data_IF_605208405953
#
_entry.id   IF_605208405953
#
_cell.length_a   1.000
_cell.length_b   1.000
_cell.length_c   1.000
_cell.angle_alpha   90.00
_cell.angle_beta   90.00
_cell.angle_gamma   90.00
#
_symmetry.space_group_name_H-M   'P 1'
#
loop_
_entity.id
_entity.type
_entity.pdbx_description
1 polymer ?
#
# COMPACT_ATOMS: atom_id res chain seq x y z
N UNK A 1 44.09 -3.18 -44.17
CA UNK A 1 42.92 -3.81 -43.67
C UNK A 1 42.56 -3.91 -42.51
N UNK A 2 41.08 -3.16 -42.54
CA UNK A 2 40.35 -2.81 -41.14
C UNK A 2 38.83 -3.62 -40.83
N UNK A 3 39.58 -4.32 -39.51
CA UNK A 3 38.97 -4.89 -39.08
C UNK A 3 37.71 -4.13 -38.13
N UNK A 4 36.22 -4.51 -38.76
CA UNK A 4 35.23 -3.88 -37.85
C UNK A 4 34.87 -4.69 -37.35
N UNK A 5 35.00 -3.80 -36.02
CA UNK A 5 34.35 -4.78 -34.75
C UNK A 5 32.70 -4.53 -34.64
N UNK A 6 31.85 -5.46 -34.60
CA UNK A 6 30.73 -5.61 -35.03
C UNK A 6 30.00 -5.59 -32.85
N UNK A 7 29.95 -4.57 -32.46
CA UNK A 7 29.03 -4.51 -31.43
C UNK A 7 27.23 -4.82 -31.12
N UNK A 8 27.84 -6.47 -30.84
CA UNK A 8 25.58 -6.90 -30.93
C UNK A 8 25.49 -6.10 -29.70
N UNK A 9 24.39 -5.24 -29.82
CA UNK A 9 24.11 -4.61 -28.76
C UNK A 9 22.69 -6.01 -28.16
N UNK A 10 23.19 -6.63 -27.09
CA UNK A 10 22.26 -7.71 -26.27
C UNK A 10 20.65 -7.01 -26.14
N UNK A 11 20.09 -6.71 -26.72
CA UNK A 11 18.52 -6.38 -26.27
C UNK A 11 17.85 -7.24 -25.38
N UNK A 12 18.39 -7.09 -24.05
CA UNK A 12 17.40 -8.03 -22.83
C UNK A 12 16.28 -7.55 -23.55
N UNK A 13 14.94 -8.78 -23.31
CA UNK A 13 13.78 -8.34 -23.69
C UNK A 13 13.29 -7.40 -22.42
N UNK A 14 12.65 -6.52 -22.59
CA UNK A 14 11.89 -5.57 -21.61
C UNK A 14 10.61 -6.53 -21.27
N UNK A 15 10.93 -6.92 -19.97
CA UNK A 15 9.72 -7.83 -19.48
C UNK A 15 8.63 -7.03 -19.57
N UNK A 16 7.39 -7.28 -20.33
CA UNK A 16 5.92 -6.41 -19.91
C UNK A 16 6.05 -6.08 -18.34
N UNK A 17 6.58 -5.41 -17.85
CA UNK A 17 6.09 -4.42 -16.35
C UNK A 17 4.70 -4.47 -16.76
N UNK A 18 4.06 -5.01 -15.82
CA UNK A 18 2.47 -5.11 -15.24
C UNK A 18 2.14 -3.40 -15.56
N UNK A 19 1.68 -2.86 -16.28
CA UNK A 19 2.08 -1.03 -16.54
C UNK A 19 0.94 -1.10 -15.27
N UNK A 20 1.22 -0.44 -13.93
CA UNK A 20 1.05 0.07 -12.90
C UNK A 20 -0.08 -0.55 -12.23
N UNK A 21 0.16 -1.90 -12.02
CA UNK A 21 -0.97 -2.76 -11.12
C UNK A 21 -0.75 -2.36 -9.86
N UNK A 22 -2.18 -2.08 -9.34
CA UNK A 22 -2.42 -2.22 -8.13
C UNK A 22 -1.44 -3.24 -6.97
N UNK A 23 -1.19 -2.59 -5.85
CA UNK A 23 -0.47 -3.91 -4.89
C UNK A 23 -0.94 -3.84 -3.97
N UNK A 24 -0.97 -3.03 -2.68
CA UNK A 24 -1.49 -2.60 -1.27
C UNK A 24 -1.93 -1.39 -1.17
N UNK A 25 -2.81 -1.65 0.10
CA UNK A 25 -3.16 -0.59 0.72
C UNK A 25 -2.96 -0.47 2.13
N UNK A 26 -1.88 0.21 3.16
CA UNK A 26 -1.96 0.01 4.61
C UNK A 26 -1.96 0.73 5.41
N UNK A 27 -2.93 0.96 6.25
CA UNK A 27 -3.06 2.27 7.34
C UNK A 27 -2.45 2.05 8.33
N UNK A 28 -1.91 3.29 9.06
CA UNK A 28 -1.43 3.74 10.31
C UNK A 28 -2.68 3.04 11.85
N UNK A 29 -4.14 3.33 10.88
CA UNK A 29 -4.79 2.36 12.12
C UNK A 29 -6.29 2.11 11.26
N UNK A 30 -7.10 1.00 11.92
CA UNK A 30 -8.15 0.88 11.31
C UNK A 30 -9.17 1.08 12.72
N UNK A 31 -10.35 0.85 12.23
CA UNK A 31 -11.38 0.79 13.23
C UNK A 31 -11.94 -0.61 13.24
N UNK A 32 -11.60 -1.10 14.92
CA UNK A 32 -12.02 -2.53 14.65
C UNK A 32 -13.52 -2.64 14.70
N UNK A 33 -13.89 -3.71 14.37
CA UNK A 33 -15.29 -4.63 14.69
C UNK A 33 -15.74 -6.07 15.01
N UNK A 34 -15.73 -6.26 16.01
CA UNK A 34 -15.54 -7.80 16.58
C UNK A 34 -16.50 -9.00 15.93
N UNK A 35 -17.14 -8.73 15.31
CA UNK A 35 -17.52 -10.02 14.65
C UNK A 35 -17.55 -9.67 12.74
N UNK A 36 -16.63 -8.57 12.51
CA UNK A 36 -16.37 -8.14 10.96
C UNK A 36 -14.93 -7.62 11.04
N UNK A 37 -13.73 -7.93 11.44
CA UNK A 37 -12.99 -7.38 11.37
C UNK A 37 -12.47 -6.82 9.74
N UNK A 38 -13.13 -7.37 8.44
CA UNK A 38 -12.75 -6.95 7.29
C UNK A 38 -13.47 -5.63 7.22
N UNK A 39 -14.61 -5.00 8.02
CA UNK A 39 -15.44 -4.10 7.71
C UNK A 39 -14.52 -2.31 7.12
N UNK A 40 -13.77 -2.32 8.19
CA UNK A 40 -12.94 -0.98 7.77
C UNK A 40 -11.84 -1.08 7.55
N UNK A 41 -10.94 -2.12 6.68
CA UNK A 41 -9.87 -2.12 6.36
C UNK A 41 -9.08 -1.30 5.51
N UNK A 42 -8.04 -1.05 4.89
CA UNK A 42 -7.33 -0.08 4.08
C UNK A 42 -8.02 -0.37 3.08
N UNK A 43 -7.86 -1.43 2.12
CA UNK A 43 -8.19 -2.06 1.04
C UNK A 43 -9.76 -1.95 0.64
N UNK A 44 -10.76 -1.35 1.35
CA UNK A 44 -12.04 -0.92 1.13
C UNK A 44 -11.55 0.47 0.59
N UNK A 45 -10.60 1.28 1.04
CA UNK A 45 -10.86 2.76 0.34
C UNK A 45 -10.56 2.77 -0.97
N UNK A 46 -9.91 1.56 -1.32
CA UNK A 46 -9.34 1.59 -2.70
C UNK A 46 -10.28 0.47 -3.99
N UNK A 47 -11.62 -0.16 -3.17
CA UNK A 47 -12.30 -1.62 -4.44
C UNK A 47 -13.34 -0.98 -4.75
N UNK A 48 -13.77 0.24 -4.80
CA UNK A 48 -14.65 1.03 -5.76
C UNK A 48 -16.00 0.73 -5.49
N UNK A 49 -15.84 0.44 -3.88
CA UNK A 49 -17.84 -0.25 -3.52
C UNK A 49 -17.75 0.98 -2.78
N UNK A 50 -18.94 1.69 -2.87
CA UNK A 50 -19.89 2.55 -2.09
C UNK A 50 -20.59 1.78 -0.50
N UNK A 51 -20.31 0.87 -0.63
CA UNK A 51 -20.95 -0.17 0.57
C UNK A 51 -19.77 -0.24 1.44
N UNK A 52 -18.99 -0.21 1.43
CA UNK A 52 -17.10 -0.19 2.25
C UNK A 52 -16.64 0.94 2.18
N UNK A 53 -16.00 1.40 3.33
CA UNK A 53 -14.88 2.29 3.71
C UNK A 53 -13.74 2.18 4.65
N UNK A 54 -12.73 2.35 4.41
CA UNK A 54 -11.89 2.36 5.58
C UNK A 54 -12.53 3.65 6.40
N UNK A 55 -12.13 2.97 7.84
CA UNK A 55 -12.14 3.64 8.68
C UNK A 55 -11.30 4.08 9.77
N UNK A 56 -10.41 4.75 10.50
CA UNK A 56 -9.44 4.80 11.22
C UNK A 56 -9.65 4.82 12.45
N UNK A 57 -9.42 4.16 13.42
CA UNK A 57 -9.44 3.92 14.76
C UNK A 57 -8.42 4.13 15.65
N UNK A 58 -8.00 5.43 15.70
CA UNK A 58 -7.07 5.82 16.41
C UNK A 58 -8.04 6.98 17.86
N UNK A 59 -7.27 6.82 18.47
CA UNK A 59 -7.82 8.23 19.78
C UNK A 59 -8.10 9.59 19.11
N UNK A 60 -9.36 10.19 19.15
CA UNK A 60 -9.82 11.13 18.16
C UNK A 60 -10.48 11.62 17.27
N UNK A 61 -10.42 12.67 16.38
CA UNK A 61 -10.75 12.83 15.04
C UNK A 61 -10.08 11.92 14.00
N UNK A 62 -9.04 11.80 14.18
CA UNK A 62 -7.94 10.92 13.09
C UNK A 62 -7.04 11.84 11.96
N UNK A 63 -6.92 12.78 12.69
CA UNK A 63 -5.80 13.95 11.89
C UNK A 63 -4.70 13.42 12.08
N UNK A 64 -3.66 13.06 11.31
CA UNK A 64 -2.36 12.55 11.22
C UNK A 64 -2.76 10.81 10.52
N UNK A 65 -3.84 10.57 10.60
CA UNK A 65 -3.97 9.08 10.54
C UNK A 65 -3.94 9.04 9.01
N UNK A 66 -2.92 7.80 8.01
CA UNK A 66 -2.68 7.71 6.83
C UNK A 66 -3.03 6.81 6.29
N UNK A 67 -2.76 6.20 4.98
CA UNK A 67 -3.09 5.31 4.23
C UNK A 67 -1.76 5.38 3.13
N UNK A 68 -0.51 4.10 3.27
CA UNK A 68 -0.34 4.01 2.27
C UNK A 68 -0.63 2.84 0.96
N UNK A 69 -0.51 3.63 -0.28
CA UNK A 69 -1.11 2.53 -1.58
C UNK A 69 0.09 2.80 -2.03
N UNK A 70 0.61 1.19 -2.29
CA UNK A 70 1.55 0.69 -3.14
C UNK A 70 1.50 0.35 -4.64
N UNK A 71 1.88 0.79 -5.49
CA UNK A 71 1.88 -0.14 -7.22
C UNK A 71 2.57 -1.21 -7.49
N UNK A 72 2.50 -2.21 -8.07
CA UNK A 72 3.40 -3.01 -8.12
C UNK A 72 4.89 -2.48 -9.37
N UNK A 73 4.56 -1.84 -10.21
CA UNK A 73 5.41 -0.51 -10.81
C UNK A 73 5.21 0.95 -10.76
N UNK A 74 6.25 1.92 -10.81
CA UNK A 74 6.35 3.47 -11.25
C UNK A 74 4.87 3.61 -12.05
N UNK A 75 4.04 4.71 -11.80
CA UNK A 75 2.86 5.03 -12.08
C UNK A 75 3.41 6.70 -12.11
N UNK A 76 2.47 7.17 -12.58
CA UNK A 76 2.01 8.67 -13.21
C UNK A 76 0.63 9.40 -12.50
N UNK A 77 0.18 9.68 -11.00
CA UNK A 77 -1.11 9.90 -11.17
C UNK A 77 -1.32 11.23 -11.39
N UNK A 78 -2.29 11.52 -12.04
CA UNK A 78 -2.52 13.04 -12.97
C UNK A 78 -3.49 13.10 -12.50
N UNK A 79 -4.67 12.63 -11.16
CA UNK A 79 -6.04 12.64 -11.03
C UNK A 79 -6.15 12.09 -10.17
N UNK A 80 -6.82 12.06 -8.34
CA UNK A 80 -7.65 11.06 -7.60
C UNK A 80 -9.38 11.76 -7.58
N UNK A 81 -9.97 10.54 -7.80
CA UNK A 81 -11.29 10.42 -7.59
C UNK A 81 -11.70 10.06 -6.09
N UNK A 82 -12.48 10.97 -5.43
CA UNK A 82 -12.64 10.56 -3.88
C UNK A 82 -14.04 10.37 -3.33
N UNK A 83 -14.46 9.64 -2.88
CA UNK A 83 -15.38 9.76 -1.90
C UNK A 83 -15.65 9.43 -0.79
N UNK A 84 -16.17 10.45 -0.07
CA UNK A 84 -15.88 11.05 1.05
C UNK A 84 -16.57 10.35 2.18
N UNK A 85 -16.22 10.26 3.49
CA UNK A 85 -16.68 9.83 5.06
C UNK A 85 -17.35 7.72 4.72
N UNK A 86 -18.10 7.32 5.77
CA UNK A 86 -18.77 6.32 5.33
C UNK A 86 -19.88 6.41 4.26
N UNK A 87 -19.83 6.27 2.94
CA UNK A 87 -20.80 6.33 2.26
C UNK A 87 -21.91 5.25 1.78
N UNK A 88 -21.86 4.50 2.57
CA UNK A 88 -23.02 2.81 2.92
C UNK A 88 -24.06 3.70 2.80
N UNK A 89 -24.43 4.87 3.51
CA UNK A 89 -25.96 5.36 3.84
C UNK A 89 -25.49 6.79 4.42
N UNK A 90 -27.02 7.62 4.32
CA UNK A 90 -26.58 9.18 4.60
C UNK A 90 -26.59 8.86 6.15
N UNK A 91 -27.55 8.03 7.08
CA UNK A 91 -27.21 7.98 8.31
C UNK A 91 -25.61 7.81 8.59
N UNK A 92 -24.72 6.93 8.09
CA UNK A 92 -23.42 6.41 8.76
C UNK A 92 -22.92 7.59 7.83
N UNK A 93 -22.62 8.19 7.10
CA UNK A 93 -22.48 9.56 6.61
C UNK A 93 -22.20 10.80 7.20
N UNK A 94 -23.59 10.95 7.93
CA UNK A 94 -23.75 11.73 8.80
C UNK A 94 -22.71 11.39 10.40
N UNK A 95 -23.37 10.34 10.88
CA UNK A 95 -22.88 10.08 12.01
C UNK A 95 -20.96 9.96 11.84
N UNK A 96 -20.44 9.43 11.15
CA UNK A 96 -19.12 9.66 10.87
C UNK A 96 -18.38 10.71 10.73
N UNK A 97 -16.98 11.11 10.84
CA UNK A 97 -16.54 12.21 10.69
C UNK A 97 -15.84 11.72 9.19
N UNK A 98 -15.95 12.77 8.08
CA UNK A 98 -15.49 13.12 7.49
C UNK A 98 -13.97 13.75 6.44
N UNK A 99 -13.64 13.73 5.39
CA UNK A 99 -11.90 14.24 5.50
C UNK A 99 -12.17 15.65 4.63
N UNK A 100 -11.77 16.81 5.22
CA UNK A 100 -12.19 17.96 5.03
C UNK A 100 -10.83 18.82 4.23
N UNK A 101 -9.86 18.11 4.35
CA UNK A 101 -8.48 18.51 3.92
C UNK A 101 -7.76 17.16 3.80
N UNK A 102 -7.16 16.70 2.81
CA UNK A 102 -5.87 15.62 2.60
C UNK A 102 -5.06 15.94 2.28
N UNK A 103 -3.79 15.25 2.53
CA UNK A 103 -2.43 15.59 1.24
C UNK A 103 -2.26 13.87 1.12
N UNK A 104 -2.06 13.97 -0.38
CA UNK A 104 -1.34 12.85 -0.93
C UNK A 104 -0.31 13.51 -1.51
N UNK A 105 0.94 12.41 -1.38
CA UNK A 105 2.00 12.56 -1.13
C UNK A 105 3.06 11.06 -1.68
N UNK A 106 4.02 11.61 -2.06
CA UNK A 106 4.91 10.40 -2.50
C UNK A 106 6.76 11.61 -1.89
N UNK A 107 7.92 10.43 -2.00
CA UNK A 107 9.06 11.02 -1.59
C UNK A 107 9.55 12.11 -2.59
N UNK A 108 9.04 12.66 -3.37
CA UNK A 108 9.41 13.82 -4.35
C UNK A 108 8.75 14.85 -4.07
N UNK A 109 7.02 14.65 -4.21
CA UNK A 109 6.23 15.85 -3.64
C UNK A 109 4.81 15.52 -2.76
N UNK A 110 4.34 16.22 -2.66
CA UNK A 110 3.40 16.58 -1.96
C UNK A 110 2.15 17.90 -2.47
N UNK A 111 0.68 16.85 -2.54
CA UNK A 111 -0.32 17.88 -3.27
C UNK A 111 -1.50 17.87 -1.33
N UNK A 112 -1.91 19.25 -1.53
CA UNK A 112 -2.80 19.04 -0.35
C UNK A 112 -4.42 19.68 -1.14
N UNK A 113 -5.37 18.26 -0.66
CA UNK A 113 -6.68 18.37 -1.37
C UNK A 113 -7.76 18.77 -0.30
N UNK A 114 -8.51 19.88 -0.63
CA UNK A 114 -9.62 19.96 0.11
C UNK A 114 -10.68 19.55 -0.53
N UNK A 115 -11.76 18.93 0.28
CA UNK A 115 -12.75 17.98 -0.13
C UNK A 115 -14.07 19.18 0.17
N UNK A 116 -15.55 19.06 -0.30
CA UNK A 116 -16.46 19.54 -0.42
C UNK A 116 -17.13 17.88 0.92
N UNK A 117 -17.96 18.44 2.24
CA UNK A 117 -18.99 17.21 2.12
C UNK A 117 -19.74 16.95 1.91
N UNK A 118 -19.85 16.29 0.84
CA UNK A 118 -20.55 15.43 -0.03
C UNK A 118 -20.52 14.04 0.26
N UNK A 119 -21.58 12.79 0.37
CA UNK A 119 -20.95 11.51 -0.39
C UNK A 119 -20.94 11.09 -1.61
N UNK A 120 -21.15 12.37 -2.71
CA UNK A 120 -20.67 12.00 -4.30
C UNK A 120 -19.37 11.83 -4.42
N UNK A 121 -18.63 11.47 -5.17
CA UNK A 121 -17.23 11.64 -5.78
C UNK A 121 -17.14 12.42 -6.67
N UNK A 122 -15.70 12.52 -5.57
CA UNK A 122 -15.57 14.82 -6.21
C UNK A 122 -14.33 14.21 -7.13
N UNK A 123 -13.97 14.36 -8.23
CA UNK A 123 -12.81 14.73 -9.32
C UNK A 123 -11.86 15.84 -8.67
N UNK A 124 -10.26 15.51 -8.47
CA UNK A 124 -9.28 16.48 -8.69
C UNK A 124 -8.19 16.12 -9.08
N UNK A 125 -7.96 17.14 -9.87
CA UNK A 125 -7.16 17.06 -10.74
C UNK A 125 -5.51 17.30 -9.93
N UNK A 126 -4.22 16.77 -9.97
CA UNK A 126 -3.35 17.30 -9.71
C UNK A 126 -2.39 18.08 -10.36
N UNK A 127 -2.13 19.19 -10.26
CA UNK A 127 -1.27 20.09 -11.14
C UNK A 127 -0.24 19.65 -11.97
N UNK A 128 0.51 18.84 -11.11
CA UNK A 128 1.93 18.31 -11.54
C UNK A 128 1.55 16.59 -11.08
N UNK A 129 1.87 15.75 -12.10
CA UNK A 129 1.60 14.45 -11.29
C UNK A 129 2.62 13.84 -10.17
N UNK A 130 1.99 13.10 -9.46
CA UNK A 130 2.68 12.43 -8.90
C UNK A 130 3.31 11.12 -9.69
N UNK A 131 4.97 11.15 -9.19
CA UNK A 131 5.49 10.01 -10.08
C UNK A 131 6.07 9.13 -9.07
N UNK A 132 5.73 7.45 -8.95
CA UNK A 132 6.50 6.85 -8.26
C UNK A 132 5.57 4.87 -7.78
N UNK A 133 5.84 4.02 -7.08
CA UNK A 133 5.48 3.42 -6.87
C UNK A 133 4.32 3.11 -5.28
N UNK A 134 4.56 4.31 -4.82
CA UNK A 134 4.23 4.32 -3.40
C UNK A 134 3.24 5.96 -3.14
N UNK A 135 2.59 5.73 -2.59
CA UNK A 135 1.88 6.92 -2.33
C UNK A 135 1.26 7.52 -0.98
N UNK A 136 1.07 8.21 -0.74
CA UNK A 136 0.57 8.42 1.02
C UNK A 136 -0.80 9.36 0.88
N UNK A 137 -1.69 8.78 1.69
CA UNK A 137 -3.15 9.22 1.66
C UNK A 137 -3.07 10.07 3.27
N UNK A 138 -2.78 11.38 3.99
CA UNK A 138 -2.80 11.80 5.09
C UNK A 138 -4.18 12.30 5.33
N UNK A 139 -5.01 12.18 6.74
CA UNK A 139 -5.72 12.97 6.95
C UNK A 139 -5.19 14.69 7.64
N UNK A 140 -5.64 15.73 6.93
CA UNK A 140 -4.99 17.05 7.68
C UNK A 140 -6.41 17.69 8.68
N UNK A 141 -7.28 17.45 7.37
CA UNK A 141 -8.74 18.21 8.37
C UNK A 141 -9.94 17.36 8.50
N UNK A 142 -10.96 17.22 9.07
CA UNK A 142 -12.50 16.66 9.06
C UNK A 142 -13.28 17.45 9.31
N UNK A 143 -14.29 17.27 8.54
CA UNK A 143 -15.74 17.70 9.18
C UNK A 143 -16.13 16.44 10.27
N UNK A 144 -16.80 17.10 11.44
CA UNK A 144 -17.04 16.07 12.08
C UNK A 144 -18.52 15.63 12.05
N UNK A 145 -18.47 14.36 12.27
CA UNK A 145 -20.18 13.85 12.56
C UNK A 145 -20.87 14.33 13.48
N UNK A 146 -21.96 13.71 13.55
CA UNK A 146 -22.86 14.13 14.63
C UNK A 146 -22.76 13.29 15.28
N UNK A 147 -22.23 11.88 15.44
CA UNK A 147 -22.37 10.54 16.04
C UNK A 147 -21.51 11.09 17.67
N UNK A 148 -21.36 10.07 18.16
CA UNK A 148 -20.38 9.58 19.10
C UNK A 148 -18.93 9.16 18.94
N UNK A 149 -19.27 7.83 18.00
CA UNK A 149 -18.13 7.86 17.01
C UNK A 149 -17.38 8.56 15.97
N UNK A 150 -15.75 9.10 16.47
CA UNK A 150 -15.54 9.77 16.06
C UNK A 150 -14.28 9.28 15.02
N UNK A 151 -14.47 8.55 14.45
CA UNK A 151 -14.07 7.81 13.45
C UNK A 151 -13.97 8.41 12.07
N UNK A 152 -12.62 8.53 11.52
CA UNK A 152 -12.89 9.74 10.23
C UNK A 152 -12.53 8.31 9.52
N UNK A 153 -13.63 8.37 8.41
CA UNK A 153 -13.77 7.19 6.91
C UNK A 153 -13.62 7.85 5.69
N UNK A 154 -13.03 7.42 4.57
CA UNK A 154 -13.11 6.93 3.49
C UNK A 154 -13.55 6.30 2.79
N UNK A 155 -14.31 6.16 1.73
CA UNK A 155 -15.01 5.49 0.95
C UNK A 155 -14.34 4.70 -0.17
N UNK A 156 -13.90 5.67 -1.03
CA UNK A 156 -12.93 5.55 -1.71
C UNK A 156 -12.19 6.27 -2.48
N UNK A 157 -10.87 5.86 -2.83
CA UNK A 157 -9.97 6.84 -2.95
C UNK A 157 -9.32 6.04 -4.96
N UNK A 158 -9.75 6.68 -5.75
CA UNK A 158 -9.68 5.99 -7.18
C UNK A 158 -8.24 7.01 -7.72
N UNK A 159 -6.87 6.27 -7.79
CA UNK A 159 -6.37 6.76 -8.78
C UNK A 159 -5.60 6.94 -9.95
N UNK A 160 -5.81 8.05 -10.31
CA UNK A 160 -5.95 7.73 -12.27
C UNK A 160 -4.38 8.04 -12.75
N UNK A 161 -4.55 7.36 -13.82
CA UNK A 161 -3.23 8.26 -15.00
C UNK A 161 -3.50 8.00 -15.88
N UNK A 162 -3.51 9.24 -16.64
CA UNK A 162 -3.77 9.45 -18.02
C UNK A 162 -5.60 9.17 -18.68
N UNK A 163 -6.16 9.18 -17.92
CA UNK A 163 -7.37 9.39 -17.82
C UNK A 163 -8.37 7.40 -17.37
N UNK A 164 -6.97 7.00 -17.06
CA UNK A 164 -7.56 5.12 -16.66
C UNK A 164 -7.71 4.98 -15.10
N UNK A 165 -8.36 4.79 -14.22
CA UNK A 165 -8.33 4.67 -13.20
C UNK A 165 -7.43 3.19 -13.04
N UNK A 166 -6.59 3.38 -11.78
CA UNK A 166 -5.27 2.25 -11.58
C UNK A 166 -5.96 1.31 -9.79
N UNK A 167 -7.04 2.07 -9.51
CA UNK A 167 -7.31 1.46 -7.85
C UNK A 167 -9.22 1.61 -8.64
N UNK A 168 -9.67 1.21 -7.67
CA UNK A 168 -11.37 1.40 -7.29
C UNK A 168 -12.42 0.27 -8.67
N UNK A 169 -12.80 0.81 -9.51
CA UNK A 169 -13.52 0.14 -10.16
C UNK A 169 -12.67 -1.16 -11.36
N UNK A 170 -11.24 -0.41 -11.44
CA UNK A 170 -10.71 -1.70 -11.83
C UNK A 170 -10.19 -2.50 -11.04
N UNK A 171 -10.45 -2.68 -9.60
CA UNK A 171 -10.47 -3.78 -8.69
C UNK A 171 -11.09 -4.66 -7.94
N UNK A 172 -12.73 -3.89 -8.80
CA UNK A 172 -13.98 -4.84 -8.27
C UNK A 172 -13.60 -6.12 -8.65
N UNK A 173 -14.43 -6.91 -7.82
CA UNK A 173 -13.68 -8.41 -8.07
C UNK A 173 -12.70 -9.21 -7.51
N UNK A 174 -11.71 -7.92 -7.98
CA UNK A 174 -10.13 -8.73 -7.76
C UNK A 174 -9.40 -9.17 -6.20
N UNK A 175 -10.11 -8.33 -5.71
CA UNK A 175 -9.73 -8.15 -4.10
C UNK A 175 -10.47 -9.21 -3.57
N UNK A 176 -10.31 -10.52 -3.68
CA UNK A 176 -11.14 -11.60 -3.29
C UNK A 176 -10.81 -11.97 -1.30
N UNK A 177 -10.27 -13.28 -0.98
CA UNK A 177 -10.35 -13.41 -0.05
C UNK A 177 -9.46 -12.57 0.60
N UNK A 178 -9.78 -11.84 1.59
CA UNK A 178 -9.18 -10.59 2.76
C UNK A 178 -8.66 -11.03 3.95
N UNK A 179 -8.73 -12.48 4.07
CA UNK A 179 -8.18 -13.17 5.08
C UNK A 179 -6.78 -13.53 5.49
N UNK A 180 -6.08 -13.14 6.59
CA UNK A 180 -4.85 -13.88 6.58
C UNK A 180 -3.52 -12.90 5.80
N UNK A 181 -3.45 -13.16 4.48
CA UNK A 181 -2.85 -12.28 3.71
C UNK A 181 -2.72 -11.02 3.68
N UNK A 182 -3.84 -10.33 3.98
CA UNK A 182 -4.25 -8.62 3.29
C UNK A 182 -3.29 -8.68 5.30
N UNK A 183 -3.19 -9.27 6.03
CA UNK A 183 -2.68 -8.33 7.60
C UNK A 183 -0.56 -8.17 7.20
N UNK A 184 -0.33 -8.97 6.30
CA UNK A 184 1.12 -8.79 5.50
C UNK A 184 1.29 -8.00 4.13
N UNK A 185 0.32 -7.36 4.22
CA UNK A 185 0.85 -6.89 2.59
C UNK A 185 0.98 -5.47 3.25
N UNK A 186 2.17 -5.19 2.03
CA UNK A 186 2.57 -3.65 2.39
C UNK A 186 3.96 -3.37 1.74
N UNK A 187 4.25 -2.91 1.98
CA UNK A 187 5.83 -2.82 2.34
C UNK A 187 6.78 -2.25 2.77
N UNK A 188 7.70 -3.72 2.98
CA UNK A 188 8.79 -3.85 4.17
C UNK A 188 10.14 -3.40 3.86
N UNK A 189 10.78 -2.84 4.99
CA UNK A 189 12.18 -2.89 5.18
C UNK A 189 13.33 -2.87 6.28
N UNK A 190 14.17 -3.20 6.24
CA UNK A 190 15.36 -4.21 6.86
C UNK A 190 16.63 -3.31 6.13
N UNK A 191 17.38 -2.53 6.50
CA UNK A 191 18.53 -1.31 6.52
C UNK A 191 18.89 -1.10 7.65
N UNK A 192 20.39 -0.93 7.71
CA UNK A 192 20.79 0.52 8.85
C UNK A 192 21.48 1.21 8.17
N UNK A 193 21.67 2.41 8.91
CA UNK A 193 22.42 3.52 7.98
C UNK A 193 24.37 3.19 8.16
N UNK A 194 24.55 3.33 6.52
CA UNK A 194 25.58 2.53 6.64
C UNK A 194 25.76 0.98 6.37
N UNK A 195 24.34 0.70 6.25
CA UNK A 195 24.52 -0.80 5.62
C UNK A 195 23.59 -1.36 4.14
N UNK A 196 23.52 -2.62 3.22
CA UNK A 196 22.62 -2.41 2.34
C UNK A 196 21.52 -2.30 2.73
N UNK A 197 20.90 -1.93 1.79
CA UNK A 197 18.72 -1.87 1.95
C UNK A 197 17.92 -3.37 1.44
N UNK A 198 16.96 -3.53 2.25
CA UNK A 198 16.44 -4.39 1.96
C UNK A 198 14.71 -4.14 1.77
N UNK A 199 14.15 -3.96 0.94
CA UNK A 199 12.77 -4.12 0.43
C UNK A 199 11.64 -5.79 0.14
N UNK A 200 11.05 -5.73 1.02
CA UNK A 200 10.25 -6.79 0.54
C UNK A 200 8.47 -6.57 0.10
N UNK A 201 7.95 -6.20 -0.53
CA UNK A 201 6.80 -5.83 -1.31
C UNK A 201 5.60 -6.87 -1.23
N UNK A 202 5.03 -7.08 -0.16
CA UNK A 202 3.95 -8.09 -0.52
C UNK A 202 2.29 -7.35 -0.80
N UNK A 203 2.20 -7.99 -2.34
CA UNK A 203 1.07 -7.65 -2.81
C UNK A 203 -0.50 -8.36 -2.66
N UNK A 204 -1.58 -7.90 -2.67
CA UNK A 204 -2.89 -8.15 -2.96
C UNK A 204 -3.47 -9.83 -3.59
N UNK A 205 -2.18 -9.83 -5.03
CA UNK A 205 -2.90 -10.69 -5.91
C UNK A 205 -2.02 -12.00 -5.33
N UNK A 206 -1.13 -11.80 -3.77
CA UNK A 206 -0.22 -13.22 -3.16
C UNK A 206 1.06 -13.29 -4.10
N UNK A 207 1.30 -12.16 -4.65
CA UNK A 207 2.82 -12.15 -5.37
C UNK A 207 3.47 -11.65 -4.43
N UNK A 208 5.27 -11.63 -4.81
CA UNK A 208 5.80 -9.61 -3.68
C UNK A 208 7.02 -10.09 -4.47
N UNK A 209 7.79 -9.01 -3.99
CA UNK A 209 8.85 -8.81 -5.14
C UNK A 209 9.99 -7.91 -4.00
N UNK A 210 11.19 -9.14 -3.33
CA UNK A 210 11.70 -8.53 -2.73
C UNK A 210 13.32 -7.51 -3.73
N UNK A 211 13.97 -6.91 -3.50
CA UNK A 211 14.86 -6.26 -3.37
C UNK A 211 15.81 -6.05 -2.72
N UNK A 212 17.22 -6.21 -3.12
CA UNK A 212 18.35 -5.47 -2.19
C UNK A 212 18.98 -4.58 -3.13
N UNK A 213 19.97 -3.79 -2.24
CA UNK A 213 20.27 -2.29 -2.30
C UNK A 213 21.90 -2.55 -1.87
N UNK A 214 22.69 -2.98 -2.39
CA UNK A 214 23.68 -3.16 -1.88
C UNK A 214 24.33 -1.19 -1.77
N UNK A 215 25.62 -1.33 -0.18
CA UNK A 215 25.88 -0.35 0.14
C UNK A 215 26.50 0.66 -0.91
N UNK A 216 27.53 -0.19 -1.49
CA UNK A 216 28.27 0.25 -2.96
C UNK A 216 27.41 0.07 -4.12
N UNK A 217 27.25 1.58 -4.69
CA UNK A 217 25.99 1.49 -6.11
C UNK A 217 26.60 0.84 -7.05
N UNK A 218 28.33 0.47 -7.08
CA UNK A 218 29.00 -0.27 -8.31
C UNK A 218 28.71 -1.90 -7.83
N UNK A 219 28.34 -2.34 -6.78
CA UNK A 219 27.88 -3.92 -6.51
C UNK A 219 26.44 -3.82 -7.29
N UNK A 220 26.66 -5.08 -8.11
CA UNK A 220 24.68 -4.99 -8.31
C UNK A 220 23.99 -5.70 -7.39
N UNK A 221 22.97 -4.84 -7.56
CA UNK A 221 21.55 -5.30 -6.89
C UNK A 221 21.10 -6.50 -7.17
N UNK A 222 20.00 -7.09 -6.62
CA UNK A 222 19.39 -8.52 -6.74
C UNK A 222 17.90 -7.97 -6.58
N UNK A 223 17.03 -8.60 -7.29
CA UNK A 223 15.76 -8.11 -7.01
C UNK A 223 15.11 -10.00 -7.52
N UNK A 224 14.39 -10.23 -6.64
CA UNK A 224 13.47 -11.44 -6.11
C UNK A 224 12.19 -11.18 -6.76
N UNK A 225 11.41 -12.32 -7.80
CA UNK A 225 9.93 -12.22 -7.79
C UNK A 225 9.35 -13.69 -7.13
N UNK A 226 8.14 -13.40 -6.87
CA UNK A 226 7.19 -14.55 -7.07
C UNK A 226 6.19 -14.98 -5.82
N UNK A 227 5.50 -15.72 -5.39
CA UNK A 227 3.97 -15.98 -4.69
C UNK A 227 4.32 -16.09 -3.39
N UNK A 228 3.01 -15.75 -2.38
CA UNK A 228 3.26 -15.81 -1.06
C UNK A 228 1.81 -16.62 -0.71
N UNK A 229 1.93 -17.48 0.30
CA UNK A 229 0.87 -17.97 0.96
C UNK A 229 1.09 -17.57 2.55
N UNK A 230 -0.27 -17.30 3.51
CA UNK A 230 0.02 -16.75 4.49
C UNK A 230 -1.50 -17.36 5.35
N UNK A 231 -1.21 -18.16 6.10
CA UNK A 231 -2.68 -18.40 6.84
C UNK A 231 -3.21 -18.02 8.15
N UNK A 232 -2.46 -17.06 8.46
CA UNK A 232 -2.18 -15.98 9.88
C UNK A 232 -1.43 -16.88 10.68
N UNK A 233 -0.28 -17.78 10.20
CA UNK A 233 0.46 -18.37 11.47
C UNK A 233 1.72 -18.23 10.71
N UNK A 234 1.62 -19.45 9.28
CA UNK A 234 2.50 -19.99 8.75
C UNK A 234 2.66 -19.12 7.36
N UNK A 235 3.75 -18.57 6.49
CA UNK A 235 3.71 -18.15 5.69
C UNK A 235 4.54 -18.77 4.62
N UNK A 236 4.28 -18.90 3.55
CA UNK A 236 4.90 -19.74 2.14
C UNK A 236 5.43 -19.01 1.23
N UNK A 237 6.80 -19.30 0.71
CA UNK A 237 6.94 -18.13 -0.26
C UNK A 237 7.54 -19.02 -1.00
N UNK A 238 7.40 -18.62 -2.97
CA UNK A 238 8.00 -19.30 -3.76
C UNK A 238 8.49 -18.59 -4.77
N UNK A 239 9.84 -17.91 -4.18
CA UNK A 239 10.23 -17.41 -5.26
C UNK A 239 10.12 -18.35 -6.98
N UNK A 240 10.20 -17.36 -7.71
CA UNK A 240 9.94 -17.60 -9.36
C UNK A 240 10.92 -18.61 -9.61
N UNK A 241 10.23 -19.86 -10.24
CA UNK A 241 11.55 -20.69 -10.77
C UNK A 241 12.30 -22.17 -9.84
N UNK A 242 11.57 -21.53 -8.45
CA UNK A 242 11.88 -22.46 -7.33
C UNK A 242 10.95 -23.32 -6.50
N UNK A 243 10.95 -24.29 -5.24
CA UNK A 243 10.12 -24.61 -5.00
C UNK A 243 9.63 -23.82 -3.79
N UNK A 244 8.03 -23.94 -3.11
CA UNK A 244 7.68 -23.57 -2.03
C UNK A 244 8.90 -23.64 -0.75
N UNK A 245 8.46 -22.75 -0.18
CA UNK A 245 9.72 -22.77 1.64
C UNK A 245 8.72 -22.01 2.62
N UNK A 246 8.61 -22.98 3.56
CA UNK A 246 7.90 -22.70 4.64
C UNK A 246 8.30 -21.55 5.35
N UNK A 247 7.83 -20.58 6.34
CA UNK A 247 8.38 -19.80 7.14
C UNK A 247 7.15 -19.29 7.99
N UNK A 248 7.90 -19.31 9.49
CA UNK A 248 6.68 -18.50 10.23
C UNK A 248 7.05 -17.25 10.05
N UNK A 249 6.04 -16.60 9.92
CA UNK A 249 5.41 -15.00 10.36
C UNK A 249 4.79 -14.35 11.21
N UNK A 250 5.19 -13.29 11.89
CA UNK A 250 4.56 -12.54 13.21
C UNK A 250 4.56 -11.21 12.69
N UNK A 251 3.65 -10.41 13.09
CA UNK A 251 2.97 -9.12 13.17
C UNK A 251 3.06 -8.66 14.64
N UNK A 252 4.16 -7.71 14.75
CA UNK A 252 4.13 -7.03 15.82
C UNK A 252 4.00 -5.96 16.21
N UNK A 253 3.64 -5.08 16.92
CA UNK A 253 3.12 -3.59 16.72
C UNK A 253 4.78 -2.97 17.48
N UNK A 254 4.81 -1.97 16.76
CA UNK A 254 5.88 -1.18 17.47
C UNK A 254 5.14 0.71 18.10
N UNK A 255 5.46 1.10 18.54
CA UNK A 255 5.21 2.72 19.02
C UNK A 255 6.56 3.49 17.93
N UNK A 256 6.26 3.92 17.10
CA UNK A 256 6.63 5.01 16.65
C UNK A 256 7.70 6.12 17.50
N UNK A 257 8.07 7.13 17.30
CA UNK A 257 9.15 7.80 17.74
C UNK A 257 7.91 9.27 17.49
N UNK A 258 7.36 8.81 16.47
CA UNK A 258 6.15 10.35 16.07
C UNK A 258 4.87 10.08 16.67
N UNK A 259 4.52 8.92 17.27
CA UNK A 259 3.65 8.67 17.94
C UNK A 259 2.42 7.53 16.96
N UNK A 260 3.02 7.05 16.16
CA UNK A 260 1.95 6.62 15.33
C UNK A 260 2.23 5.36 15.30
N UNK A 261 1.48 4.54 15.03
CA UNK A 261 1.33 3.41 15.44
C UNK A 261 2.27 2.35 14.29
N UNK A 262 3.26 1.49 14.38
CA UNK A 262 4.33 0.75 13.15
C UNK A 262 4.27 -0.59 13.60
N UNK A 263 4.07 -1.36 12.22
CA UNK A 263 4.49 -3.29 12.46
C UNK A 263 5.40 -2.90 12.20
N UNK A 264 6.21 -4.21 13.11
CA UNK A 264 7.42 -5.49 12.53
C UNK A 264 6.94 -6.48 11.77
N UNK A 265 7.31 -6.89 10.75
CA UNK A 265 6.94 -8.14 9.79
C UNK A 265 8.47 -9.07 10.41
N UNK A 266 8.03 -10.14 10.93
CA UNK A 266 9.54 -10.96 11.72
C UNK A 266 8.95 -12.24 10.63
N UNK A 267 10.37 -12.68 9.79
CA UNK A 267 9.76 -13.64 8.98
C UNK A 267 10.96 -14.84 9.95
N UNK A 268 10.98 -15.87 10.27
CA UNK A 268 11.50 -16.91 10.39
C UNK A 268 11.46 -18.40 9.44
N UNK A 269 12.45 -18.84 9.12
CA UNK A 269 12.85 -20.27 8.23
C UNK A 269 14.03 -21.01 8.66
N UNK A 270 13.59 -22.00 8.61
CA UNK A 270 15.08 -23.16 9.13
C UNK A 270 16.02 -23.11 8.04
N UNK A 271 15.35 -22.86 6.64
CA UNK A 271 16.12 -23.21 5.13
C UNK A 271 15.26 -21.59 3.85
N UNK A 272 15.57 -20.59 4.58
CA UNK A 272 15.14 -19.21 3.62
C UNK A 272 17.14 -18.67 3.64
N UNK A 273 17.07 -19.11 2.38
CA UNK A 273 18.83 -17.93 2.49
C UNK A 273 18.71 -17.00 3.53
N UNK A 274 19.43 -16.62 4.23
CA UNK A 274 19.15 -15.53 5.01
C UNK A 274 18.69 -14.30 4.37
N UNK A 275 18.30 -14.22 3.22
CA UNK A 275 17.85 -12.72 2.93
C UNK A 275 16.36 -12.47 2.81
N UNK A 276 15.20 -13.58 3.06
CA UNK A 276 14.31 -13.29 3.77
C UNK A 276 13.63 -13.35 4.92
N UNK A 277 14.56 -14.07 5.42
CA UNK A 277 15.09 -14.91 7.01
C UNK A 277 15.29 -13.79 8.04
N UNK A 278 14.49 -12.53 8.44
CA UNK A 278 14.84 -11.05 8.97
C UNK A 278 13.43 -10.40 10.02
N UNK A 279 13.75 -9.22 10.38
CA UNK A 279 13.11 -8.29 11.02
C UNK A 279 12.97 -7.57 9.82
N UNK A 280 12.00 -7.34 9.84
CA UNK A 280 11.76 -6.00 8.48
C UNK A 280 10.07 -4.96 9.20
N UNK A 281 10.86 -3.66 9.63
CA UNK A 281 10.02 -2.40 9.64
C UNK A 281 9.16 -2.33 8.45
N UNK A 282 8.18 -1.32 8.89
CA UNK A 282 6.80 -0.83 8.12
C UNK A 282 7.92 0.60 7.56
N UNK A 283 7.64 0.84 5.88
CA UNK A 283 8.46 1.46 5.30
C UNK A 283 8.07 2.75 5.88
N UNK A 284 8.48 3.60 6.04
CA UNK A 284 7.64 5.08 6.52
C UNK A 284 7.61 5.92 5.21
#
# INVERSE_FOLDING_TARGET
MLTAILLVSLLLPASALAKGAFGYARASSQLEHDSRPARYQPLNMVDGRAATSWCEGARGDGVGQRIVVGFQAPVSIDEVRVTNGEASSRQAFKANNRVRVLTLSNELARHTVTLSDTQRPQEIKLGKPLEGERFVVEIQEVFRGEGEANATCLTDVVFVSGGKPLSGPSLAGKLGDRNGAVALMGSWYSGLEGAPERFLDLYFDKTFRYRYQPFDPEEPGEEIRGEFAFDGKQLRLKPSGKEWVEASAALKAEESKDGLPRARLVIAAERLDGSLARSWSDRP
#
